data_IF_579194784427
#
_entry.id   IF_579194784427
#
_cell.length_a   1.000
_cell.length_b   1.000
_cell.length_c   1.000
_cell.angle_alpha   90.00
_cell.angle_beta   90.00
_cell.angle_gamma   90.00
#
_symmetry.space_group_name_H-M   'P 1'
#
loop_
_entity.id
_entity.type
_entity.pdbx_description
1 polymer ?
#
# COMPACT_ATOMS: atom_id res chain seq x y z
N UNK A 1 -4.01 -16.04 1.91
CA UNK A 1 -3.76 -15.86 3.47
C UNK A 1 -2.32 -15.36 3.65
N UNK A 2 -2.24 -13.98 3.73
CA UNK A 2 -0.94 -13.29 4.27
C UNK A 2 -0.78 -12.92 5.64
N UNK A 3 0.27 -12.79 6.10
CA UNK A 3 0.53 -11.55 7.39
C UNK A 3 0.89 -10.11 7.00
N UNK A 4 0.61 -9.24 7.43
CA UNK A 4 0.54 -7.68 6.95
C UNK A 4 1.93 -7.51 7.54
N UNK A 5 3.02 -6.84 6.91
CA UNK A 5 4.04 -7.25 7.70
C UNK A 5 4.37 -5.32 8.49
N UNK A 6 3.49 -4.59 8.31
CA UNK A 6 2.71 -3.34 9.06
C UNK A 6 1.82 -3.90 10.20
N UNK A 7 0.95 -3.68 9.80
CA UNK A 7 -0.37 -3.93 10.66
C UNK A 7 -0.25 -5.39 11.87
N UNK A 8 0.26 -6.33 11.42
CA UNK A 8 0.45 -7.65 11.56
C UNK A 8 -0.64 -8.37 11.76
N UNK A 9 -1.77 -7.98 11.03
CA UNK A 9 -3.36 -8.55 10.78
C UNK A 9 -3.14 -9.58 9.56
N UNK A 10 -4.04 -10.82 9.32
CA UNK A 10 -4.18 -11.61 8.39
C UNK A 10 -4.95 -10.93 7.25
N UNK A 11 -4.58 -11.21 6.07
CA UNK A 11 -5.12 -10.59 4.99
C UNK A 11 -5.55 -11.75 3.71
N UNK A 12 -6.09 -11.45 3.05
CA UNK A 12 -6.37 -11.94 1.60
C UNK A 12 -5.26 -11.21 0.93
N UNK A 13 -4.46 -12.21 0.15
CA UNK A 13 -3.77 -10.95 -0.81
C UNK A 13 -4.57 -10.71 -2.59
N UNK A 14 -5.55 -11.31 -2.66
CA UNK A 14 -6.47 -11.52 -3.63
C UNK A 14 -7.81 -10.19 -3.97
N UNK A 15 -7.65 -9.87 -2.40
CA UNK A 15 -8.99 -8.16 -2.20
C UNK A 15 -7.80 -7.31 -1.95
N UNK A 16 -8.19 -7.22 -3.40
CA UNK A 16 -7.75 -5.82 -4.02
C UNK A 16 -8.31 -4.34 -3.35
N UNK A 17 -7.86 -3.38 -2.31
CA UNK A 17 -8.66 -2.60 -2.32
C UNK A 17 -9.00 -2.03 -3.44
N UNK A 18 -10.09 -1.24 -3.20
CA UNK A 18 -10.36 0.18 -4.38
C UNK A 18 -9.85 1.21 -4.29
N UNK A 19 -9.61 2.22 -5.04
CA UNK A 19 -9.80 3.36 -4.99
C UNK A 19 -8.45 4.17 -5.33
N UNK A 20 -8.13 5.67 -5.15
CA UNK A 20 -7.07 6.21 -5.51
C UNK A 20 -5.56 5.77 -4.41
N UNK A 21 -6.07 5.72 -3.46
CA UNK A 21 -4.98 5.81 -2.13
C UNK A 21 -4.37 4.17 -2.43
N UNK A 22 -5.03 3.51 -2.92
CA UNK A 22 -4.74 1.77 -2.43
C UNK A 22 -3.98 1.90 -3.63
N UNK A 23 -4.46 2.65 -5.12
CA UNK A 23 -3.25 2.60 -6.47
C UNK A 23 -2.26 3.22 -6.34
N UNK A 24 -2.13 4.30 -5.03
CA UNK A 24 -1.15 4.78 -5.33
C UNK A 24 -0.30 4.60 -4.35
N UNK A 25 -0.80 3.36 -3.13
CA UNK A 25 0.39 2.50 -2.04
C UNK A 25 0.72 1.60 -3.01
N UNK A 26 0.16 0.66 -3.38
CA UNK A 26 1.09 -0.12 -4.72
C UNK A 26 1.52 0.26 -5.67
N UNK A 27 1.97 1.42 -5.96
CA UNK A 27 2.86 2.22 -6.95
C UNK A 27 4.06 2.22 -5.99
N UNK A 28 3.61 2.97 -4.60
CA UNK A 28 5.02 3.24 -3.76
C UNK A 28 5.36 1.95 -3.58
N UNK A 29 4.72 0.85 -3.06
CA UNK A 29 5.47 -0.45 -2.95
C UNK A 29 6.25 -1.14 -3.50
N UNK A 30 5.56 -0.97 -4.97
CA UNK A 30 6.92 -1.81 -5.70
C UNK A 30 7.89 -1.08 -6.69
N UNK A 31 7.59 0.29 -6.28
CA UNK A 31 8.48 1.54 -7.66
C UNK A 31 9.21 1.93 -6.60
N UNK A 32 9.21 1.79 -5.54
CA UNK A 32 10.00 2.80 -4.19
C UNK A 32 10.30 2.56 -3.14
N UNK A 33 9.54 1.53 -2.56
CA UNK A 33 9.77 1.15 -0.87
C UNK A 33 10.36 -0.14 -0.88
N UNK A 34 10.17 -1.16 -2.24
CA UNK A 34 10.27 -2.18 -2.96
C UNK A 34 9.26 -3.28 -2.04
N UNK A 35 8.70 -3.15 -0.84
CA UNK A 35 7.91 -4.34 -0.67
C UNK A 35 6.37 -4.52 -0.93
N UNK A 36 6.30 -4.43 -2.14
CA UNK A 36 4.81 -4.87 -2.69
C UNK A 36 4.19 -6.01 -2.52
N UNK A 37 3.07 -5.99 -2.46
CA UNK A 37 2.40 -7.36 -1.84
C UNK A 37 2.51 -7.73 -0.40
N UNK A 38 3.73 -7.27 0.59
CA UNK A 38 3.35 -7.30 1.74
C UNK A 38 2.24 -6.79 2.81
N UNK A 39 1.71 -6.03 2.32
CA UNK A 39 0.70 -5.02 2.60
C UNK A 39 -0.85 -5.78 2.84
N UNK A 40 -1.48 -5.33 3.74
CA UNK A 40 -3.00 -5.57 3.87
C UNK A 40 -3.81 -3.96 2.80
N UNK A 41 -4.79 -4.32 2.56
CA UNK A 41 -5.21 -3.00 2.08
C UNK A 41 -5.40 -1.79 2.66
N UNK A 42 -5.75 -1.70 3.92
CA UNK A 42 -5.57 -0.91 4.91
C UNK A 42 -4.33 -0.19 4.76
N UNK A 43 -3.38 -0.54 4.93
CA UNK A 43 -2.02 -0.34 5.32
C UNK A 43 -1.49 0.67 3.51
N UNK A 44 -1.82 -0.44 2.48
CA UNK A 44 -1.83 0.31 0.98
C UNK A 44 -2.55 1.84 1.48
N UNK A 45 -3.94 1.71 2.03
CA UNK A 45 -4.23 2.80 1.44
C UNK A 45 -3.74 4.16 2.32
N UNK A 46 -3.40 3.76 3.49
CA UNK A 46 -2.92 4.41 4.64
C UNK A 46 -1.76 5.28 4.09
N UNK A 47 -0.92 3.62 3.35
CA UNK A 47 0.48 4.64 2.44
C UNK A 47 0.45 5.28 1.38
N UNK A 48 -0.84 5.12 0.98
CA UNK A 48 -1.06 5.99 -0.64
C UNK A 48 -1.40 7.30 -0.34
N UNK A 49 -2.50 7.12 0.56
CA UNK A 49 -3.08 8.65 1.43
C UNK A 49 -2.02 9.24 1.96
N UNK A 50 -0.51 9.16 2.50
CA UNK A 50 0.22 9.69 2.65
C UNK A 50 1.58 10.57 1.63
N UNK A 51 1.41 9.64 1.06
CA UNK A 51 1.84 9.37 -0.81
C UNK A 51 1.68 10.65 -1.01
N UNK A 52 0.32 10.93 -1.51
CA UNK A 52 -0.62 11.79 -2.05
C UNK A 52 -0.11 13.04 -1.40
N UNK A 53 -0.43 12.85 0.04
CA UNK A 53 0.07 14.35 0.75
C UNK A 53 1.22 14.73 0.90
N UNK A 54 2.03 14.14 0.87
CA UNK A 54 3.89 14.28 1.07
C UNK A 54 4.65 14.10 0.21
N UNK A 55 4.20 13.33 -0.73
CA UNK A 55 4.90 12.92 -2.32
C UNK A 55 5.32 13.97 -3.42
N UNK A 56 4.38 14.92 -3.52
CA UNK A 56 4.23 15.47 -4.76
C UNK A 56 4.93 15.51 -5.37
N UNK A 57 6.47 15.58 -4.72
CA UNK A 57 8.51 15.68 -6.05
C UNK A 57 8.69 14.36 -5.89
N UNK A 58 8.09 13.49 -6.21
CA UNK A 58 8.93 12.14 -6.17
C UNK A 58 8.68 12.21 -8.72
N UNK A 59 9.65 13.16 -8.77
CA UNK A 59 9.90 13.39 -10.28
C UNK A 59 10.96 12.66 -10.67
#
# INVERSE_FOLDING_TARGET
MKTCSVCKKEFDPELRGQGPAVEMGEFLGENVLRDGEELCPTCLENRGMLGMMYCRNMD
#
